data_IF_080285718395
#
_entry.id   IF_080285718395
#
_cell.length_a   1.000
_cell.length_b   1.000
_cell.length_c   1.000
_cell.angle_alpha   90.00
_cell.angle_beta   90.00
_cell.angle_gamma   90.00
#
_symmetry.space_group_name_H-M   'P 1'
#
loop_
_entity.id
_entity.type
_entity.pdbx_description
1 polymer ?
#
# COMPACT_ATOMS: atom_id res chain seq x y z
N UNK A 1 15.75 7.54 -3.97
CA UNK A 1 16.81 7.11 -3.65
C UNK A 1 16.26 6.04 -2.34
N UNK A 2 17.24 4.46 -2.39
CA UNK A 2 17.33 3.79 -1.22
C UNK A 2 18.35 3.62 -1.04
N UNK A 3 18.96 4.96 -0.22
CA UNK A 3 20.31 5.12 0.58
C UNK A 3 20.73 3.90 1.63
N UNK A 4 21.90 3.62 1.42
CA UNK A 4 22.41 2.86 2.11
C UNK A 4 22.83 3.35 3.79
N UNK A 5 22.82 2.89 4.53
CA UNK A 5 22.99 3.00 6.01
C UNK A 5 22.90 2.37 7.09
N UNK A 6 24.29 2.32 7.90
CA UNK A 6 24.04 1.74 9.40
C UNK A 6 23.86 2.74 10.59
N UNK A 7 24.54 1.82 11.27
CA UNK A 7 24.00 2.80 12.88
C UNK A 7 24.72 3.89 12.43
N UNK A 8 24.43 4.85 13.82
CA UNK A 8 25.14 6.79 13.86
C UNK A 8 26.87 6.36 13.66
N UNK A 9 27.74 7.10 12.71
CA UNK A 9 27.16 8.25 12.32
C UNK A 9 26.68 7.79 10.58
N UNK A 10 26.66 6.22 10.36
CA UNK A 10 26.68 6.21 8.91
C UNK A 10 25.20 6.25 8.30
N UNK A 11 23.95 6.14 9.00
CA UNK A 11 23.02 6.78 8.92
C UNK A 11 22.58 8.32 8.26
N UNK A 12 23.50 9.11 8.22
CA UNK A 12 23.46 10.36 8.16
C UNK A 12 24.45 11.03 6.83
N UNK A 13 24.83 10.08 6.27
CA UNK A 13 25.78 10.43 4.54
C UNK A 13 24.93 11.36 3.69
N UNK A 14 25.70 12.03 3.58
CA UNK A 14 25.72 12.95 2.68
C UNK A 14 24.66 12.74 1.30
N UNK A 15 23.45 13.83 1.14
CA UNK A 15 22.94 13.20 -0.11
C UNK A 15 23.06 13.23 -0.93
N UNK A 16 23.05 12.28 -2.30
CA UNK A 16 23.88 12.18 -3.94
C UNK A 16 22.79 12.92 -4.29
N UNK A 17 22.82 14.58 -4.96
CA UNK A 17 22.26 15.17 -5.25
C UNK A 17 21.94 14.85 -6.74
N UNK A 18 23.51 14.35 -7.46
CA UNK A 18 23.20 13.56 -8.82
C UNK A 18 22.15 12.57 -9.52
N UNK A 19 21.52 12.04 -8.37
CA UNK A 19 20.73 10.52 -8.64
C UNK A 19 19.25 11.33 -8.07
N UNK A 20 19.01 13.10 -8.34
CA UNK A 20 17.58 13.02 -8.17
C UNK A 20 17.22 13.01 -9.32
N UNK A 21 15.78 12.86 -9.52
CA UNK A 21 15.02 12.51 -10.51
C UNK A 21 15.00 10.77 -11.27
N UNK A 22 16.11 10.24 -10.88
CA UNK A 22 16.04 9.05 -11.26
C UNK A 22 14.63 8.20 -11.07
N UNK A 23 14.36 7.25 -12.08
CA UNK A 23 12.76 6.45 -12.20
C UNK A 23 13.31 5.12 -11.48
N UNK A 24 13.99 4.74 -10.82
CA UNK A 24 14.01 3.51 -10.15
C UNK A 24 12.57 2.70 -9.78
N UNK A 25 12.52 1.69 -9.84
CA UNK A 25 10.91 0.91 -9.28
C UNK A 25 10.49 1.56 -7.61
N UNK A 26 11.47 1.58 -7.11
CA UNK A 26 11.83 1.70 -5.52
C UNK A 26 10.97 3.33 -5.56
N UNK A 27 11.42 4.16 -6.10
CA UNK A 27 11.29 5.73 -5.98
C UNK A 27 9.67 5.94 -7.23
N UNK A 28 9.21 4.96 -8.11
CA UNK A 28 8.35 5.02 -8.79
C UNK A 28 6.93 4.57 -7.68
N UNK A 29 7.23 3.59 -6.72
CA UNK A 29 6.40 3.26 -5.97
C UNK A 29 6.00 4.16 -4.70
N UNK A 30 7.44 4.32 -4.29
CA UNK A 30 7.64 5.49 -3.05
C UNK A 30 6.30 6.63 -3.68
N UNK A 31 6.55 7.09 -4.67
CA UNK A 31 5.63 8.64 -5.11
C UNK A 31 4.22 8.03 -5.39
N UNK A 32 3.69 6.93 -5.90
CA UNK A 32 2.33 6.36 -5.68
C UNK A 32 1.99 6.37 -4.19
N UNK A 33 2.38 5.78 -3.60
CA UNK A 33 2.56 6.04 -1.80
C UNK A 33 2.17 6.89 -1.09
N UNK A 34 2.80 7.98 -1.52
CA UNK A 34 2.77 9.09 -0.83
C UNK A 34 1.41 10.11 -1.65
N UNK A 35 1.59 9.36 -2.91
CA UNK A 35 -0.06 10.17 -3.55
C UNK A 35 -1.10 10.08 -2.50
N UNK A 36 -1.17 8.47 -2.00
CA UNK A 36 -2.43 7.93 -1.37
C UNK A 36 -2.90 8.76 -0.23
N UNK A 37 -1.64 9.36 0.43
CA UNK A 37 -2.04 10.55 1.18
C UNK A 37 -3.01 11.67 1.14
N UNK A 38 -3.52 11.90 -0.53
CA UNK A 38 -4.46 12.38 -0.88
C UNK A 38 -5.68 12.15 -0.44
N UNK A 39 -5.49 10.95 -0.26
CA UNK A 39 -7.36 10.07 0.01
C UNK A 39 -7.68 10.55 1.89
N UNK A 40 -8.93 11.26 1.64
CA UNK A 40 -9.41 11.24 3.00
C UNK A 40 -9.20 9.85 4.13
N UNK A 41 -9.80 8.54 3.41
CA UNK A 41 -9.49 7.54 4.65
C UNK A 41 -7.66 7.35 4.95
N UNK A 42 -6.27 7.35 4.14
CA UNK A 42 -5.80 7.39 4.70
C UNK A 42 -5.18 8.62 5.74
N UNK A 43 -5.66 9.92 5.59
CA UNK A 43 -5.30 11.07 6.19
C UNK A 43 -5.39 10.79 8.27
N UNK A 44 -7.16 10.41 8.20
CA UNK A 44 -7.83 10.19 9.40
C UNK A 44 -9.02 9.33 9.60
N UNK A 45 -8.90 8.35 8.46
CA UNK A 45 -9.92 7.26 8.49
C UNK A 45 -10.05 6.13 9.36
N UNK A 46 -10.82 5.68 10.26
CA UNK A 46 -10.59 4.88 11.22
C UNK A 46 -9.44 3.37 10.58
N UNK A 47 -8.57 2.51 11.34
CA UNK A 47 -8.21 2.02 11.03
C UNK A 47 -8.09 0.49 11.40
N UNK A 48 -8.38 -0.67 10.51
CA UNK A 48 -8.86 -2.16 10.89
C UNK A 48 -7.76 -2.73 10.54
N UNK A 49 -7.07 -3.40 11.40
CA UNK A 49 -6.13 -4.11 11.08
C UNK A 49 -6.40 -5.42 11.38
N UNK A 50 -5.87 -6.70 10.55
CA UNK A 50 -6.28 -8.40 10.17
C UNK A 50 -5.42 -9.19 9.93
N UNK A 51 -4.58 -10.19 10.62
CA UNK A 51 -4.05 -11.09 10.10
C UNK A 51 -4.70 -12.40 9.84
N UNK A 52 -4.91 -12.89 8.57
CA UNK A 52 -5.39 -14.29 8.28
C UNK A 52 -4.47 -14.79 7.63
N UNK A 53 -3.89 -16.36 8.09
CA UNK A 53 -2.50 -17.12 7.51
C UNK A 53 -1.82 -16.06 7.64
N UNK A 54 -0.84 -15.98 6.45
CA UNK A 54 0.26 -15.39 6.22
C UNK A 54 0.36 -13.87 5.33
N UNK A 55 -1.28 -13.35 5.37
CA UNK A 55 -1.41 -12.20 4.80
C UNK A 55 -1.84 -11.05 5.89
N UNK A 56 -1.26 -10.25 6.00
CA UNK A 56 -1.68 -9.06 6.74
C UNK A 56 -2.50 -8.03 5.82
N UNK A 57 -3.54 -7.42 6.89
CA UNK A 57 -4.39 -6.97 5.72
C UNK A 57 -4.29 -5.15 7.27
N UNK A 58 -4.43 -4.10 6.15
CA UNK A 58 -4.79 -2.86 7.16
C UNK A 58 -5.76 -2.18 5.89
N UNK A 59 -6.91 -2.04 6.77
CA UNK A 59 -8.31 -1.28 6.04
C UNK A 59 -8.02 0.30 6.40
N UNK A 60 -8.12 1.49 6.04
CA UNK A 60 -7.98 2.40 6.22
C UNK A 60 -10.00 3.09 5.78
N UNK A 61 -10.75 3.56 6.49
CA UNK A 61 -12.14 3.80 5.99
C UNK A 61 -12.70 5.45 6.48
N UNK A 62 -13.52 6.03 5.74
CA UNK A 62 -14.44 7.56 6.06
C UNK A 62 -15.39 8.09 4.99
N UNK A 63 -15.91 8.14 5.14
CA UNK A 63 -17.16 8.69 4.21
C UNK A 63 -17.26 7.62 2.98
N UNK A 64 -18.02 6.21 3.49
CA UNK A 64 -18.26 5.63 2.41
C UNK A 64 -16.80 5.14 1.30
N UNK A 65 -15.31 5.99 1.59
CA UNK A 65 -14.37 5.39 0.82
C UNK A 65 -13.71 4.27 2.17
N UNK A 66 -12.91 3.48 1.22
CA UNK A 66 -11.88 2.27 1.93
C UNK A 66 -10.50 2.25 1.06
N UNK A 67 -9.67 1.96 1.57
CA UNK A 67 -8.28 1.73 1.14
C UNK A 67 -8.18 0.48 1.63
N UNK A 68 -7.57 -0.10 1.10
CA UNK A 68 -6.98 -1.85 1.80
C UNK A 68 -5.98 -2.52 1.06
N UNK A 69 -4.64 -2.19 2.09
CA UNK A 69 -3.87 -2.91 1.78
C UNK A 69 -3.43 -4.29 2.44
N UNK A 70 -3.22 -5.39 1.45
CA UNK A 70 -2.68 -6.47 1.81
C UNK A 70 -1.35 -6.86 1.36
N UNK A 71 -0.83 -7.07 2.53
CA UNK A 71 0.55 -7.78 2.76
C UNK A 71 0.89 -9.28 2.66
N UNK A 72 2.18 -9.72 2.20
CA UNK A 72 2.26 -10.76 2.27
C UNK A 72 3.21 -11.06 3.26
N UNK A 73 2.90 -11.99 3.72
CA UNK A 73 4.13 -11.96 5.36
C UNK A 73 5.32 -13.31 5.49
N UNK A 74 4.82 -14.04 4.42
CA UNK A 74 5.62 -15.22 3.66
C UNK A 74 6.53 -15.01 3.10
N UNK A 75 7.20 -16.25 3.13
CA UNK A 75 8.18 -16.54 2.17
C UNK A 75 7.89 -17.73 0.82
N UNK A 76 6.70 -17.78 0.60
CA UNK A 76 5.67 -18.22 -0.30
C UNK A 76 4.27 -17.44 -1.13
N UNK A 77 4.49 -17.09 -1.96
CA UNK A 77 3.11 -16.59 -3.04
C UNK A 77 1.80 -16.74 -2.03
N UNK A 78 1.12 -15.93 -1.78
CA UNK A 78 -0.17 -15.60 -1.13
C UNK A 78 -1.07 -15.23 -2.31
N UNK A 79 -2.53 -16.51 -2.01
CA UNK A 79 -3.55 -15.99 -2.92
C UNK A 79 -4.63 -15.03 -2.44
N UNK A 80 -4.68 -13.99 -3.02
CA UNK A 80 -6.05 -12.92 -2.42
C UNK A 80 -7.07 -13.33 -3.05
N UNK A 81 -8.02 -12.27 -3.16
CA UNK A 81 -8.68 -11.58 -3.84
C UNK A 81 -9.08 -10.20 -4.31
N UNK A 82 -9.27 -9.46 -5.22
CA UNK A 82 -9.19 -8.68 -5.70
C UNK A 82 -10.75 -8.03 -4.75
N UNK A 83 -10.28 -6.90 -4.53
CA UNK A 83 -11.05 -5.91 -3.55
C UNK A 83 -11.55 -5.01 -3.77
N UNK A 84 -11.41 -4.66 -5.14
CA UNK A 84 -11.50 -3.14 -5.93
C UNK A 84 -10.89 -2.64 -6.72
N UNK A 85 -10.55 -1.26 -6.97
CA UNK A 85 -9.44 -0.89 -8.05
C UNK A 85 -8.16 -0.85 -7.44
N UNK A 86 -7.39 -1.52 -7.57
CA UNK A 86 -5.67 -1.56 -7.65
C UNK A 86 -5.18 -0.12 -7.73
N UNK A 87 -4.55 0.33 -6.67
CA UNK A 87 -4.29 1.85 -6.24
C UNK A 87 -2.47 1.38 -6.59
N UNK A 88 -1.49 0.87 -6.12
CA UNK A 88 -0.51 0.05 -5.72
C UNK A 88 -0.10 -1.18 -5.77
N UNK A 89 0.15 -1.65 -6.67
CA UNK A 89 1.03 -3.25 -7.02
C UNK A 89 2.48 -3.19 -6.71
N UNK A 90 2.84 -4.03 -5.88
CA UNK A 90 4.39 -4.29 -5.42
C UNK A 90 4.62 -5.97 -5.67
N UNK A 91 5.46 -6.48 -6.49
CA UNK A 91 5.60 -7.72 -6.37
C UNK A 91 4.19 -8.63 -6.28
N UNK A 92 2.85 -8.25 -7.29
CA UNK A 92 1.74 -9.21 -7.26
C UNK A 92 1.21 -9.02 -9.08
N UNK A 93 0.71 -10.17 -8.91
CA UNK A 93 0.18 -10.61 -10.49
C UNK A 93 -0.49 -11.54 -10.15
N UNK A 94 -2.09 -10.74 -10.93
CA UNK A 94 -3.53 -11.53 -11.24
C UNK A 94 -3.75 -11.55 -9.26
N UNK A 95 -4.31 -12.69 -8.91
CA UNK A 95 -4.41 -12.67 -7.69
C UNK A 95 -3.85 -13.28 -6.52
N UNK A 96 -2.15 -12.93 -7.01
CA UNK A 96 -1.32 -13.58 -6.27
C UNK A 96 0.37 -12.65 -6.11
N UNK A 97 0.07 -12.31 -4.67
CA UNK A 97 0.93 -11.81 -3.89
C UNK A 97 2.37 -12.28 -3.78
N UNK A 98 3.59 -11.96 -4.88
CA UNK A 98 4.51 -12.80 -4.34
C UNK A 98 5.47 -12.58 -2.67
N UNK A 99 6.25 -13.38 -2.21
CA UNK A 99 6.63 -13.21 -0.67
C UNK A 99 7.82 -11.84 -1.22
N UNK A 100 7.30 -11.03 0.36
CA UNK A 100 7.77 -9.07 0.30
C UNK A 100 6.62 -8.47 -0.61
N UNK A 101 6.05 -8.94 -1.38
CA UNK A 101 5.13 -8.27 -2.03
C UNK A 101 3.33 -7.41 -1.13
N UNK A 102 3.07 -6.73 -1.84
CA UNK A 102 1.86 -6.00 -1.39
C UNK A 102 1.05 -5.28 -2.53
N UNK A 103 -0.14 -5.75 -2.41
CA UNK A 103 -1.26 -4.62 -2.92
C UNK A 103 -2.66 -3.82 -2.37
N UNK A 104 -2.26 -2.58 -3.14
CA UNK A 104 -3.62 -1.41 -2.36
C UNK A 104 -4.66 -1.74 -3.14
N UNK A 105 -5.76 -1.60 -2.23
CA UNK A 105 -6.40 -1.04 -3.34
C UNK A 105 -8.00 -0.19 -3.16
N UNK A 106 -8.21 0.90 -3.73
CA UNK A 106 -8.86 1.71 -3.46
C UNK A 106 -10.59 1.11 -3.49
N UNK A 107 -11.91 1.48 -2.92
CA UNK A 107 -13.22 0.94 -2.78
C UNK A 107 -13.86 2.40 -2.62
N UNK A 108 -15.04 2.56 -3.66
CA UNK A 108 -15.90 3.33 -3.64
C UNK A 108 -17.21 2.16 -2.65
N UNK A 109 -18.01 2.91 -1.55
CA UNK A 109 -19.17 2.44 -1.08
C UNK A 109 -20.17 2.42 -2.39
N UNK A 110 -20.53 1.15 -2.48
CA UNK A 110 -21.94 1.23 -3.58
C UNK A 110 -22.92 2.27 -2.68
N UNK A 111 -23.50 2.94 -3.15
CA UNK A 111 -24.63 3.93 -2.36
C UNK A 111 -25.65 2.47 -2.21
N UNK A 112 -26.31 2.31 -1.52
CA UNK A 112 -27.01 1.28 -1.38
C UNK A 112 -28.20 2.57 -1.01
N UNK A 113 -28.62 2.32 -2.40
CA UNK A 113 -29.95 3.01 -2.15
C UNK A 113 -31.15 2.64 -1.31
N UNK A 114 -31.60 3.17 -0.06
CA UNK A 114 -32.16 2.88 0.69
C UNK A 114 -33.62 3.32 0.10
N UNK A 115 -34.34 2.08 -0.20
CA UNK A 115 -35.43 2.10 -0.83
C UNK A 115 -36.63 1.62 0.20
N UNK A 116 -36.75 3.13 0.14
CA UNK A 116 -37.65 3.65 1.24
C UNK A 116 -38.81 2.63 1.25
N UNK A 117 -39.32 2.44 1.97
CA UNK A 117 -40.95 1.76 1.85
C UNK A 117 -42.01 2.64 1.60
#
# INVERSE_FOLDING_TARGET
LAMDGGQDPDCRRCFPWEEVGERTPFNLTLRKLIKLKDLAPVQDGKALIRAEGALLSLARIKDGQEVVLLANMSDRPQAFLSQGQELVVNLANGNSIAPKGFVIFGKKAALLERKGD
#
